data_IF_463978596092
#
_entry.id   IF_463978596092
#
_cell.length_a   1.000
_cell.length_b   1.000
_cell.length_c   1.000
_cell.angle_alpha   90.00
_cell.angle_beta   90.00
_cell.angle_gamma   90.00
#
_symmetry.space_group_name_H-M   'P 1'
#
loop_
_entity.id
_entity.type
_entity.pdbx_description
1 polymer ?
#
# COMPACT_ATOMS: atom_id res chain seq x y z
N UNK A 1 37.76 -0.22 -25.70
CA UNK A 1 36.88 -0.24 -27.10
C UNK A 1 35.62 -0.04 -26.68
N UNK A 2 34.43 1.09 -27.81
CA UNK A 2 32.87 0.68 -27.05
C UNK A 2 32.30 -0.22 -28.76
N UNK A 3 31.48 -1.54 -27.96
CA UNK A 3 30.92 -2.32 -29.02
C UNK A 3 29.79 -1.39 -29.00
N UNK A 4 29.32 -1.21 -30.51
CA UNK A 4 27.94 -0.83 -30.90
C UNK A 4 27.20 -2.07 -30.54
N UNK A 5 25.70 -2.10 -30.35
CA UNK A 5 24.81 -2.96 -30.05
C UNK A 5 23.51 -2.38 -30.35
N UNK A 6 22.84 -3.71 -30.66
CA UNK A 6 21.12 -3.25 -31.71
C UNK A 6 20.53 -3.84 -30.42
N UNK A 7 19.60 -2.84 -30.03
CA UNK A 7 18.89 -3.16 -28.68
C UNK A 7 17.40 -4.10 -29.29
N UNK A 8 17.34 -5.19 -28.97
CA UNK A 8 16.42 -6.15 -29.26
C UNK A 8 14.91 -5.14 -29.65
N UNK A 9 14.23 -5.53 -30.93
CA UNK A 9 13.16 -4.85 -30.65
C UNK A 9 11.78 -6.15 -30.31
N UNK A 10 11.48 -5.51 -29.69
CA UNK A 10 10.19 -6.51 -28.55
C UNK A 10 9.35 -6.44 -29.91
N UNK A 11 8.60 -7.70 -30.51
CA UNK A 11 7.53 -7.79 -31.07
C UNK A 11 6.21 -6.97 -30.23
N UNK A 12 5.57 -6.63 -31.38
CA UNK A 12 4.04 -6.20 -30.70
C UNK A 12 3.26 -7.37 -30.77
N UNK A 13 2.90 -7.91 -29.13
CA UNK A 13 2.08 -9.00 -29.39
C UNK A 13 0.47 -8.65 -29.03
N UNK A 14 -0.17 -8.36 -29.53
CA UNK A 14 -1.60 -8.04 -29.24
C UNK A 14 -2.14 -9.05 -27.96
N UNK A 15 -1.25 -10.08 -27.38
CA UNK A 15 -1.65 -10.53 -26.09
C UNK A 15 -1.24 -9.95 -24.98
N UNK A 16 -0.40 -9.08 -24.89
CA UNK A 16 0.31 -8.21 -24.29
C UNK A 16 0.63 -6.60 -24.27
N UNK A 17 -0.65 -5.90 -24.41
CA UNK A 17 -0.33 -4.69 -25.32
C UNK A 17 0.05 -3.89 -24.64
N UNK A 18 0.23 -4.37 -23.08
CA UNK A 18 1.03 -3.34 -22.01
C UNK A 18 2.35 -3.53 -22.23
N UNK A 19 3.31 -2.16 -21.34
CA UNK A 19 5.03 -2.49 -21.55
C UNK A 19 5.12 -2.23 -19.99
N UNK A 20 5.57 -3.43 -19.51
CA UNK A 20 5.90 -3.09 -18.13
C UNK A 20 7.84 -2.87 -17.69
N UNK A 21 7.59 -1.78 -16.80
CA UNK A 21 8.48 -1.54 -16.79
C UNK A 21 9.17 -1.66 -14.82
N UNK A 22 9.63 -2.24 -14.62
CA UNK A 22 10.06 -2.62 -12.88
C UNK A 22 10.87 -1.80 -12.07
N UNK A 23 11.03 -1.18 -11.07
CA UNK A 23 11.29 -0.05 -10.75
C UNK A 23 11.33 -0.35 -8.72
N UNK A 24 12.37 0.88 -8.55
CA UNK A 24 12.48 1.11 -6.91
C UNK A 24 11.18 2.24 -6.07
N UNK A 25 10.75 2.08 -4.93
CA UNK A 25 10.49 2.82 -4.34
C UNK A 25 11.75 3.59 -3.31
N UNK A 26 11.69 4.85 -3.37
CA UNK A 26 12.40 5.61 -2.41
C UNK A 26 13.16 5.19 -0.61
N UNK A 27 11.59 4.23 -0.23
CA UNK A 27 11.84 4.01 0.86
C UNK A 27 11.90 2.94 1.21
N UNK A 28 12.54 2.21 0.44
CA UNK A 28 13.02 0.64 0.35
C UNK A 28 13.65 -0.30 -0.74
N UNK A 29 14.98 -0.97 -0.27
CA UNK A 29 16.11 -1.42 -0.53
C UNK A 29 16.14 -2.74 -0.47
N UNK A 30 16.41 -2.65 -2.26
CA UNK A 30 15.84 -4.20 -2.72
C UNK A 30 14.82 -4.96 -2.70
N UNK A 31 15.22 -6.35 -1.78
CA UNK A 31 14.10 -7.28 -1.29
C UNK A 31 13.62 -7.02 0.73
N UNK A 32 13.89 -5.55 0.31
CA UNK A 32 13.27 -5.85 2.36
C UNK A 32 13.55 -6.48 3.06
N UNK A 33 14.71 -6.82 3.02
CA UNK A 33 15.22 -7.75 3.98
C UNK A 33 15.85 -6.99 5.31
N UNK A 34 15.93 -6.02 5.27
CA UNK A 34 16.36 -4.76 6.20
C UNK A 34 15.43 -3.36 6.47
N UNK A 35 14.73 -3.02 5.42
CA UNK A 35 14.15 -2.01 4.99
C UNK A 35 12.40 -2.51 5.52
N UNK A 36 12.21 -3.47 5.10
CA UNK A 36 10.73 -4.08 5.75
C UNK A 36 10.72 -4.55 6.96
N UNK A 37 12.04 -4.69 7.76
CA UNK A 37 11.69 -4.59 9.33
C UNK A 37 12.08 -3.29 10.20
N UNK A 38 11.93 -2.43 9.06
CA UNK A 38 11.66 -0.77 9.82
C UNK A 38 10.18 -0.23 9.89
N UNK A 39 9.49 -0.04 11.25
CA UNK A 39 8.23 0.53 11.16
C UNK A 39 8.17 1.60 10.27
N UNK A 40 9.27 2.94 10.52
CA UNK A 40 9.01 3.71 9.81
C UNK A 40 8.97 3.81 8.54
N UNK A 41 9.68 3.31 7.69
CA UNK A 41 10.21 2.91 6.25
C UNK A 41 8.83 2.45 5.78
N UNK A 42 8.07 1.37 6.51
CA UNK A 42 7.42 1.21 5.96
C UNK A 42 5.93 1.88 5.51
N UNK A 43 5.90 3.01 6.39
CA UNK A 43 4.50 4.07 6.57
C UNK A 43 4.14 4.94 5.43
N UNK A 44 5.12 5.17 4.34
CA UNK A 44 4.70 5.84 3.17
C UNK A 44 3.94 4.95 2.20
N UNK A 45 4.61 3.80 1.73
CA UNK A 45 3.73 2.78 0.61
C UNK A 45 4.29 1.41 1.50
N UNK A 46 2.80 1.03 2.06
CA UNK A 46 2.25 -0.46 2.86
C UNK A 46 2.43 -1.63 1.78
N UNK A 47 2.12 -1.07 0.68
CA UNK A 47 1.04 -2.28 -0.86
C UNK A 47 2.59 -1.79 -1.52
N UNK A 48 2.73 -2.50 -2.37
CA UNK A 48 3.34 -2.93 -4.11
C UNK A 48 2.02 -2.59 -4.58
N UNK A 49 2.65 -1.43 -5.40
CA UNK A 49 1.30 -0.88 -6.28
C UNK A 49 1.86 -0.96 -7.99
N UNK A 50 0.66 -1.07 -8.62
CA UNK A 50 0.73 -1.03 -10.32
C UNK A 50 0.40 0.47 -10.59
N UNK A 51 1.33 1.45 -10.63
CA UNK A 51 1.08 2.46 -11.59
C UNK A 51 0.61 2.71 -13.10
N UNK A 52 -0.65 3.01 -13.61
CA UNK A 52 -1.37 2.98 -14.46
C UNK A 52 -2.30 4.42 -14.86
N UNK A 53 -1.66 4.96 -16.10
CA UNK A 53 -2.29 5.65 -16.96
C UNK A 53 -4.16 6.08 -16.53
N UNK A 54 -4.74 7.21 -16.33
CA UNK A 54 -5.67 7.25 -16.50
C UNK A 54 -6.96 6.75 -17.30
N UNK A 55 -6.14 7.02 -18.41
CA UNK A 55 -7.10 6.95 -19.50
C UNK A 55 -7.10 4.63 -20.23
N UNK A 56 -5.67 4.35 -19.56
CA UNK A 56 -5.52 2.75 -19.63
C UNK A 56 -6.16 2.34 -18.26
N UNK A 57 -6.42 2.76 -17.28
CA UNK A 57 -6.98 2.51 -16.21
C UNK A 57 -8.85 2.28 -16.67
N UNK A 58 -8.96 3.64 -16.98
CA UNK A 58 -10.22 3.89 -17.44
C UNK A 58 -10.86 2.79 -18.87
N UNK A 59 -9.65 2.32 -19.96
CA UNK A 59 -10.48 1.43 -20.99
C UNK A 59 -10.40 -0.16 -20.37
N UNK A 60 -9.07 -0.68 -19.39
CA UNK A 60 -8.99 -1.48 -18.71
C UNK A 60 -10.41 -2.07 -17.80
N UNK A 61 -11.25 -0.94 -16.84
CA UNK A 61 -11.87 -1.13 -16.01
C UNK A 61 -10.88 -0.89 -14.91
N UNK A 62 -10.24 -0.34 -14.54
CA UNK A 62 -9.48 -0.52 -13.26
C UNK A 62 -9.62 0.57 -12.35
N UNK A 63 -9.83 0.11 -10.94
CA UNK A 63 -10.09 1.58 -9.91
C UNK A 63 -9.29 1.42 -9.20
N UNK A 64 -8.95 2.66 -8.64
CA UNK A 64 -7.67 3.37 -7.91
C UNK A 64 -8.21 2.86 -6.51
N UNK A 65 -7.36 2.23 -5.60
CA UNK A 65 -7.49 1.21 -4.57
C UNK A 65 -7.98 -0.09 -5.28
N UNK A 66 -8.36 -0.75 -6.35
CA UNK A 66 -8.63 -2.36 -6.52
C UNK A 66 -7.83 -2.72 -6.66
N UNK A 67 -7.84 -4.25 -6.55
CA UNK A 67 -6.71 -5.08 -7.46
C UNK A 67 -6.89 -5.64 -8.55
N UNK A 68 -5.71 -5.63 -9.04
CA UNK A 68 -4.90 -5.87 -10.65
C UNK A 68 -4.29 -7.02 -10.53
N UNK A 69 -4.46 -7.54 -11.55
CA UNK A 69 -3.18 -8.76 -11.83
C UNK A 69 -2.43 -8.74 -13.05
N UNK A 70 -1.17 -8.19 -12.92
CA UNK A 70 -0.17 -8.20 -14.08
C UNK A 70 0.31 -9.50 -14.91
N UNK A 71 0.23 -9.94 -15.81
CA UNK A 71 0.18 -10.91 -16.48
C UNK A 71 1.19 -10.78 -17.35
N UNK A 72 2.16 -11.94 -17.56
CA UNK A 72 2.89 -11.79 -18.94
C UNK A 72 3.11 -13.09 -19.26
N UNK A 73 4.10 -13.16 -20.32
CA UNK A 73 4.44 -14.99 -20.84
C UNK A 73 5.12 -15.59 -19.20
N UNK A 74 6.04 -15.20 -18.39
CA UNK A 74 6.72 -15.69 -17.52
C UNK A 74 5.83 -16.08 -16.37
N UNK A 75 4.58 -15.36 -15.68
CA UNK A 75 3.69 -15.60 -15.37
C UNK A 75 2.59 -14.22 -14.54
N UNK A 76 2.47 -14.24 -13.24
CA UNK A 76 1.58 -13.31 -12.69
C UNK A 76 1.72 -12.68 -11.63
N UNK A 77 1.00 -11.70 -10.73
CA UNK A 77 1.27 -10.83 -9.83
C UNK A 77 0.04 -10.45 -9.71
N UNK A 78 -0.41 -9.98 -8.38
CA UNK A 78 -1.37 -9.15 -8.05
C UNK A 78 -0.89 -7.94 -7.07
N UNK A 79 -1.55 -6.31 -7.67
CA UNK A 79 -0.83 -5.39 -7.13
C UNK A 79 -2.03 -4.62 -6.96
N UNK A 80 -2.15 -3.68 -5.71
CA UNK A 80 -3.00 -2.44 -5.41
C UNK A 80 -2.97 -1.46 -6.72
N UNK A 81 -3.89 -1.01 -6.86
CA UNK A 81 -3.64 -0.20 -8.56
C UNK A 81 -4.01 1.34 -7.82
N UNK A 82 -2.80 2.38 -8.57
CA UNK A 82 -2.52 3.44 -8.61
C UNK A 82 -2.73 4.33 -9.43
N UNK A 83 -3.43 4.80 -9.81
CA UNK A 83 -3.88 5.43 -10.80
C UNK A 83 -2.76 6.74 -10.92
N UNK A 84 -1.97 6.96 -11.60
CA UNK A 84 -0.93 8.01 -12.27
C UNK A 84 -0.67 8.48 -13.63
N UNK A 85 -1.18 10.13 -12.90
CA UNK A 85 -0.94 10.77 -14.42
C UNK A 85 0.44 10.54 -15.04
N UNK A 86 1.20 11.07 -14.10
CA UNK A 86 3.03 10.86 -14.76
C UNK A 86 3.16 9.30 -15.04
N UNK A 87 2.06 8.65 -15.25
CA UNK A 87 2.76 7.33 -16.52
C UNK A 87 2.07 7.63 -17.83
N UNK A 88 3.40 6.90 -18.60
CA UNK A 88 3.47 6.95 -19.87
C UNK A 88 2.43 5.97 -20.02
N UNK A 89 0.94 6.41 -21.33
CA UNK A 89 0.09 5.52 -21.91
C UNK A 89 0.75 4.31 -22.36
N UNK A 90 0.20 3.14 -22.40
CA UNK A 90 0.64 2.10 -22.85
C UNK A 90 1.79 0.94 -22.18
N UNK A 91 2.28 1.98 -21.24
CA UNK A 91 3.25 1.41 -20.18
C UNK A 91 2.86 1.74 -18.42
N UNK A 92 3.41 0.27 -17.56
CA UNK A 92 3.00 0.02 -16.31
C UNK A 92 4.04 -0.08 -15.82
N UNK A 93 3.82 0.29 -14.79
CA UNK A 93 5.17 0.35 -13.59
C UNK A 93 4.98 -0.74 -11.93
N UNK A 94 5.62 -1.25 -11.75
CA UNK A 94 5.52 -1.78 -10.54
C UNK A 94 6.78 -1.85 -9.66
N UNK A 95 7.03 -1.92 -7.99
CA UNK A 95 7.84 -1.91 -7.51
C UNK A 95 8.78 -3.57 -7.11
N UNK A 96 9.79 -3.21 -7.10
CA UNK A 96 10.63 -4.96 -7.10
C UNK A 96 10.61 -5.44 -5.64
N UNK A 97 10.38 -4.54 -5.08
CA UNK A 97 10.31 -5.21 -3.69
C UNK A 97 10.37 -6.11 -2.67
N UNK A 98 8.86 -6.50 -3.20
CA UNK A 98 7.97 -7.29 -2.08
C UNK A 98 8.41 -9.21 -2.44
N UNK A 99 8.97 -9.39 -1.46
CA UNK A 99 8.88 -10.60 -1.16
C UNK A 99 8.26 -11.99 -0.83
N UNK A 100 8.11 -13.28 -1.19
CA UNK A 100 6.95 -14.13 -0.20
C UNK A 100 6.75 -13.97 1.31
N UNK A 101 8.21 -13.29 1.98
CA UNK A 101 8.24 -12.90 2.81
C UNK A 101 6.97 -11.78 3.37
N UNK A 102 7.17 -10.70 2.48
CA UNK A 102 6.24 -9.36 2.35
C UNK A 102 5.00 -9.81 1.62
N UNK A 103 4.89 -10.15 1.00
CA UNK A 103 3.44 -10.53 0.06
C UNK A 103 3.08 -11.90 -0.57
N UNK A 104 1.56 -12.27 -0.53
CA UNK A 104 1.66 -13.65 -1.55
C UNK A 104 1.37 -13.72 -2.90
N UNK A 105 1.04 -12.01 -3.20
CA UNK A 105 1.00 -12.23 -4.57
C UNK A 105 1.25 -11.01 -5.48
N UNK A 106 2.16 -10.22 -4.93
CA UNK A 106 3.02 -9.10 -5.19
C UNK A 106 4.11 -9.13 -5.61
N UNK A 107 4.84 -9.81 -6.37
CA UNK A 107 6.18 -10.29 -6.04
C UNK A 107 6.86 -9.86 -7.78
N UNK A 108 6.83 -8.68 -8.06
CA UNK A 108 7.72 -8.70 -9.59
C UNK A 108 8.55 -9.58 -10.64
N UNK A 109 9.67 -10.27 -9.60
CA UNK A 109 10.16 -11.36 -10.31
C UNK A 109 9.69 -12.10 -11.18
N UNK A 110 8.40 -12.70 -10.50
CA UNK A 110 7.56 -13.70 -11.83
C UNK A 110 7.12 -13.06 -12.37
N UNK A 111 7.57 -12.12 -13.13
CA UNK A 111 6.64 -11.26 -14.54
C UNK A 111 7.77 -11.04 -15.33
N UNK A 112 9.24 -11.54 -15.26
CA UNK A 112 10.29 -11.11 -15.96
C UNK A 112 10.48 -11.88 -16.82
N UNK A 113 10.42 -12.18 -17.89
CA UNK A 113 11.76 -12.90 -19.25
C UNK A 113 12.87 -13.33 -18.63
N UNK A 114 13.18 -14.70 -18.35
CA UNK A 114 14.26 -15.56 -18.34
C UNK A 114 15.60 -15.10 -19.12
N UNK A 115 15.73 -14.04 -20.11
CA UNK A 115 16.34 -14.23 -20.82
C UNK A 115 17.19 -12.68 -20.81
N UNK A 116 18.28 -13.22 -21.16
CA UNK A 116 19.51 -12.19 -21.15
C UNK A 116 20.00 -11.97 -21.56
N UNK A 117 20.87 -10.79 -21.93
CA UNK A 117 22.06 -9.99 -23.06
C UNK A 117 22.81 -11.05 -23.02
N UNK A 118 23.20 -11.18 -23.72
CA UNK A 118 24.22 -12.47 -24.47
C UNK A 118 25.55 -11.95 -24.22
N UNK A 119 26.13 -10.61 -24.19
CA UNK A 119 27.52 -10.48 -24.07
C UNK A 119 27.19 -10.19 -22.17
N UNK A 120 26.59 -9.42 -21.74
CA UNK A 120 26.84 -8.61 -19.96
C UNK A 120 26.07 -10.31 -19.27
N UNK A 121 25.20 -10.92 -19.43
CA UNK A 121 24.50 -11.88 -18.93
C UNK A 121 23.13 -11.00 -17.71
N UNK A 122 22.87 -9.61 -18.44
CA UNK A 122 22.37 -8.84 -17.49
C UNK A 122 20.72 -9.20 -18.45
N UNK A 123 19.52 -9.53 -17.14
CA UNK A 123 18.43 -9.61 -17.34
C UNK A 123 17.32 -8.08 -17.83
N UNK A 124 16.55 -8.42 -18.93
CA UNK A 124 15.75 -7.44 -19.42
C UNK A 124 14.62 -7.21 -18.49
N UNK A 125 14.71 -6.62 -17.30
CA UNK A 125 13.49 -6.33 -16.53
C UNK A 125 12.68 -4.71 -16.76
N UNK A 126 13.18 -3.89 -18.04
CA UNK A 126 12.42 -2.63 -18.02
C UNK A 126 11.44 -2.82 -18.83
N UNK A 127 11.31 -3.46 -19.79
CA UNK A 127 10.64 -3.37 -21.14
C UNK A 127 9.62 -5.06 -21.59
N UNK A 128 9.34 -5.33 -20.06
CA UNK A 128 8.10 -6.76 -20.92
C UNK A 128 6.78 -6.81 -21.02
N UNK A 129 6.19 -7.20 -22.01
CA UNK A 129 5.22 -7.15 -22.52
C UNK A 129 4.25 -7.94 -21.32
N UNK A 130 3.16 -7.12 -21.17
CA UNK A 130 2.19 -7.43 -20.18
C UNK A 130 1.11 -7.28 -20.57
N UNK A 131 -0.58 -7.69 -19.96
CA UNK A 131 -1.65 -7.27 -19.98
C UNK A 131 -2.12 -7.01 -18.72
N UNK A 132 -3.29 -6.39 -18.18
CA UNK A 132 -3.50 -6.24 -16.66
C UNK A 132 -4.96 -6.83 -16.49
N UNK A 133 -5.75 -7.51 -15.89
CA UNK A 133 -6.43 -7.87 -15.46
C UNK A 133 -7.35 -7.64 -14.01
N UNK A 134 -8.50 -6.95 -13.96
CA UNK A 134 -9.47 -6.32 -12.86
C UNK A 134 -9.24 -7.85 -11.39
N UNK A 135 -8.70 -7.64 -10.62
CA UNK A 135 -9.06 -8.64 -9.08
C UNK A 135 -10.40 -8.32 -8.41
N UNK A 136 -11.59 -9.00 -8.25
CA UNK A 136 -12.64 -7.94 -7.87
C UNK A 136 -12.36 -9.08 -6.75
N UNK A 137 -12.11 -8.70 -5.26
CA UNK A 137 -12.56 -9.71 -3.87
C UNK A 137 -13.92 -9.89 -3.97
N UNK A 138 -14.60 -10.80 -3.10
CA UNK A 138 -15.78 -10.57 -2.32
C UNK A 138 -15.68 -10.12 -1.00
N UNK A 139 -14.60 -10.31 -0.22
CA UNK A 139 -14.37 -9.64 0.79
C UNK A 139 -12.51 -8.84 0.98
N UNK A 140 -12.51 -7.57 1.75
CA UNK A 140 -11.10 -7.05 1.84
C UNK A 140 -10.95 -6.78 3.35
N UNK A 141 -9.53 -7.06 3.99
CA UNK A 141 -9.39 -7.15 5.21
C UNK A 141 -8.36 -6.60 5.80
N UNK A 142 -8.17 -6.44 6.89
CA UNK A 142 -6.65 -5.91 7.28
C UNK A 142 -6.86 -6.72 8.78
N UNK A 143 -5.25 -7.39 9.24
CA UNK A 143 -4.76 -7.73 10.57
C UNK A 143 -3.83 -6.78 11.18
N UNK A 144 -3.57 -6.68 11.81
CA UNK A 144 -2.82 -6.14 13.16
C UNK A 144 -2.75 -7.13 14.09
N UNK A 145 -1.37 -7.38 14.52
CA UNK A 145 -0.89 -8.34 15.18
C UNK A 145 0.83 -8.17 15.63
N UNK A 146 1.20 -9.11 16.87
CA UNK A 146 2.25 -8.78 17.05
C UNK A 146 3.35 -9.81 16.06
N UNK A 147 3.10 -11.02 15.85
CA UNK A 147 3.40 -11.91 15.04
C UNK A 147 3.02 -11.78 13.84
N UNK A 148 3.58 -12.67 12.74
CA UNK A 148 3.71 -12.72 11.13
C UNK A 148 2.98 -13.76 10.53
N UNK A 149 1.82 -14.10 11.25
CA UNK A 149 1.07 -15.10 10.57
C UNK A 149 1.39 -15.23 8.82
N UNK A 150 1.49 -15.97 8.57
CA UNK A 150 1.43 -16.57 6.69
C UNK A 150 0.40 -16.70 6.32
N UNK A 151 -0.65 -16.04 5.66
CA UNK A 151 -1.91 -16.18 5.07
C UNK A 151 -1.73 -17.64 4.11
N UNK A 152 -2.37 -18.16 3.83
CA UNK A 152 -2.32 -19.31 2.57
C UNK A 152 -3.92 -19.50 2.15
N UNK A 153 -4.10 -19.86 0.93
CA UNK A 153 -5.08 -19.41 0.09
C UNK A 153 -5.92 -18.07 -0.37
N UNK A 154 -5.35 -16.76 -0.04
CA UNK A 154 -6.14 -15.52 0.17
C UNK A 154 -5.72 -15.07 -1.52
N UNK A 155 -6.69 -14.41 -1.92
CA UNK A 155 -6.43 -13.86 -3.57
C UNK A 155 -4.80 -12.67 -3.43
N UNK A 156 -4.95 -12.23 -2.24
CA UNK A 156 -4.30 -10.85 -1.56
C UNK A 156 -3.32 -11.24 -0.60
N UNK A 157 -2.39 -10.66 -0.03
CA UNK A 157 -2.11 -10.28 1.07
C UNK A 157 -0.54 -10.11 1.33
N UNK A 158 -0.49 -8.78 2.17
CA UNK A 158 1.00 -7.90 1.86
C UNK A 158 1.27 -8.09 3.20
N UNK A 159 2.21 -7.69 3.95
CA UNK A 159 2.09 -7.22 5.42
C UNK A 159 3.35 -6.35 5.06
N UNK A 160 3.73 -5.63 6.46
CA UNK A 160 4.36 -3.98 6.64
C UNK A 160 4.90 -3.89 7.99
N UNK A 161 5.79 -3.92 8.37
CA UNK A 161 6.16 -3.57 9.78
C UNK A 161 5.00 -2.39 10.50
N UNK A 162 4.98 -2.43 12.07
CA UNK A 162 4.40 -1.55 12.32
C UNK A 162 5.26 -1.39 13.78
N UNK A 163 4.84 -0.49 14.65
CA UNK A 163 5.15 -0.91 16.23
C UNK A 163 4.78 -1.98 17.11
N UNK A 164 5.62 -1.99 17.88
CA UNK A 164 4.86 -3.59 18.44
C UNK A 164 4.57 -5.03 17.49
N UNK A 165 4.18 -4.74 16.26
CA UNK A 165 4.28 -5.54 15.48
C UNK A 165 4.33 -5.97 13.98
N UNK A 166 3.16 -6.26 13.02
CA UNK A 166 2.80 -6.07 11.98
C UNK A 166 1.35 -5.86 11.56
N UNK A 167 1.20 -5.12 10.41
CA UNK A 167 0.03 -5.13 9.64
C UNK A 167 -0.01 -5.77 8.44
N UNK A 168 -0.99 -6.41 7.65
CA UNK A 168 -1.69 -6.91 6.69
C UNK A 168 -2.50 -6.80 6.22
N UNK A 169 -2.56 -6.27 5.37
CA UNK A 169 -4.03 -5.97 4.25
C UNK A 169 -4.14 -7.77 3.70
N UNK A 170 -5.51 -7.78 3.73
CA UNK A 170 -5.95 -8.86 2.75
C UNK A 170 -7.03 -8.74 2.05
N UNK A 171 -7.09 -9.64 1.33
CA UNK A 171 -8.39 -9.53 0.03
C UNK A 171 -8.62 -11.66 -0.06
N UNK A 172 -9.69 -11.97 0.24
CA UNK A 172 -9.94 -13.58 -0.83
C UNK A 172 -11.22 -13.32 -0.99
N UNK A 173 -11.74 -14.61 -1.05
CA UNK A 173 -13.18 -14.88 -1.90
C UNK A 173 -13.78 -16.35 -0.65
N UNK A 174 -14.87 -16.46 -0.21
CA UNK A 174 -14.90 -17.28 0.18
C UNK A 174 -15.21 -17.03 1.90
N UNK A 175 -14.74 -17.74 2.71
CA UNK A 175 -14.95 -17.30 4.24
C UNK A 175 -13.29 -17.13 4.49
N UNK A 176 -13.32 -16.31 5.50
CA UNK A 176 -12.17 -15.71 6.13
C UNK A 176 -11.98 -16.62 7.42
N UNK A 177 -10.52 -17.64 7.16
CA UNK A 177 -9.94 -18.41 8.32
C UNK A 177 -9.25 -17.13 9.52
N UNK A 178 -10.15 -16.96 10.28
CA UNK A 178 -9.51 -16.23 11.33
C UNK A 178 -9.08 -16.75 12.24
N UNK A 179 -9.41 -18.30 12.39
CA UNK A 179 -8.47 -19.08 13.41
C UNK A 179 -7.29 -19.33 13.38
N UNK A 180 -7.18 -19.54 11.68
CA UNK A 180 -5.85 -19.56 11.12
C UNK A 180 -4.88 -18.30 11.30
N UNK A 181 -5.58 -16.96 11.66
CA UNK A 181 -4.50 -15.75 11.62
C UNK A 181 -4.61 -14.47 12.71
N UNK A 182 -5.35 -15.07 13.91
CA UNK A 182 -5.49 -14.64 15.10
C UNK A 182 -4.65 -15.67 16.18
N UNK A 183 -3.98 -14.89 17.10
CA UNK A 183 -3.49 -16.11 18.08
C UNK A 183 -4.12 -16.11 19.27
N UNK A 184 -3.94 -16.90 20.11
CA UNK A 184 -5.46 -17.35 21.26
C UNK A 184 -5.04 -16.48 22.05
N UNK A 185 -5.95 -15.92 23.00
CA UNK A 185 -6.27 -14.67 23.86
C UNK A 185 -7.90 -14.63 24.22
N UNK A 186 -7.98 -13.72 25.21
CA UNK A 186 -9.20 -12.80 25.17
C UNK A 186 -9.77 -12.97 24.06
N UNK A 187 -10.83 -13.29 23.58
CA UNK A 187 -11.54 -12.65 22.22
C UNK A 187 -12.60 -11.51 22.26
N UNK A 188 -13.11 -10.77 21.72
CA UNK A 188 -13.96 -9.36 21.50
C UNK A 188 -14.03 -9.88 19.98
N UNK A 189 -15.64 -9.61 19.83
CA UNK A 189 -15.67 -9.53 18.64
C UNK A 189 -17.02 -8.99 18.14
N UNK A 190 -17.51 -8.29 17.15
CA UNK A 190 -18.94 -8.25 16.67
C UNK A 190 -18.68 -8.68 14.85
N UNK A 191 -20.34 -8.91 14.79
CA UNK A 191 -20.42 -9.74 13.34
C UNK A 191 -21.68 -9.03 12.73
N UNK A 192 -21.63 -8.39 11.33
CA UNK A 192 -22.89 -8.05 10.85
C UNK A 192 -23.42 -8.46 9.62
N UNK A 193 -23.42 -9.72 9.45
CA UNK A 193 -23.53 -10.26 8.39
C UNK A 193 -24.12 -9.86 7.26
N UNK A 194 -25.39 -8.79 7.50
CA UNK A 194 -26.05 -8.00 6.54
C UNK A 194 -25.14 -7.02 5.48
N UNK A 195 -24.06 -6.33 6.40
CA UNK A 195 -23.33 -5.74 6.06
C UNK A 195 -21.93 -6.34 5.66
N UNK A 196 -21.81 -7.58 5.78
CA UNK A 196 -20.55 -8.31 5.22
C UNK A 196 -19.67 -8.16 6.07
N UNK A 197 -19.52 -7.41 7.18
CA UNK A 197 -18.66 -7.01 8.35
C UNK A 197 -18.44 -7.95 9.53
N UNK A 198 -17.35 -8.40 10.26
CA UNK A 198 -16.77 -9.15 11.08
C UNK A 198 -15.32 -8.26 11.47
N UNK A 199 -15.59 -8.49 13.02
CA UNK A 199 -14.14 -7.41 13.59
C UNK A 199 -13.92 -8.02 14.81
N UNK A 200 -12.78 -8.58 14.98
CA UNK A 200 -12.70 -9.49 16.17
C UNK A 200 -11.09 -8.46 16.87
N UNK A 201 -10.93 -8.58 17.76
CA UNK A 201 -9.55 -8.21 18.54
C UNK A 201 -9.63 -9.27 19.74
N UNK A 202 -8.00 -9.59 20.18
CA UNK A 202 -7.58 -10.47 20.80
C UNK A 202 -6.69 -10.05 21.80
N UNK A 203 -6.52 -10.22 23.60
CA UNK A 203 -6.01 -9.46 24.27
C UNK A 203 -5.32 -10.79 25.02
N UNK A 204 -4.39 -10.58 25.44
CA UNK A 204 -3.57 -11.62 26.50
C UNK A 204 -3.88 -11.19 27.48
N UNK A 205 -3.40 -12.48 28.48
CA UNK A 205 -3.70 -12.51 29.83
C UNK A 205 -3.73 -10.95 30.89
N UNK A 206 -2.69 -10.62 30.45
CA UNK A 206 -2.31 -8.62 31.23
C UNK A 206 -3.61 -7.94 30.43
N UNK A 207 -3.90 -8.03 29.46
CA UNK A 207 -5.19 -7.23 28.44
C UNK A 207 -4.98 -6.64 28.07
N UNK A 208 -3.62 -6.64 26.79
CA UNK A 208 -2.83 -5.94 26.51
C UNK A 208 -3.39 -6.57 24.73
N UNK A 209 -3.69 -5.49 24.12
CA UNK A 209 -3.70 -6.43 22.49
C UNK A 209 -2.87 -7.25 21.90
N UNK A 210 -2.79 -8.23 21.35
CA UNK A 210 -2.47 -8.90 20.63
C UNK A 210 -2.59 -9.09 19.19
N UNK A 211 -3.65 -8.72 18.86
CA UNK A 211 -4.37 -8.85 17.40
C UNK A 211 -5.39 -8.16 17.34
N UNK A 212 -5.82 -7.84 16.11
CA UNK A 212 -7.05 -7.09 15.68
C UNK A 212 -7.47 -7.49 14.27
N UNK A 213 -8.38 -7.83 14.06
CA UNK A 213 -8.66 -8.55 12.45
C UNK A 213 -10.13 -7.90 12.04
N UNK A 214 -9.75 -6.91 11.32
CA UNK A 214 -11.22 -6.21 10.55
C UNK A 214 -11.65 -6.42 9.16
N UNK A 215 -12.37 -6.99 8.65
CA UNK A 215 -13.25 -7.69 7.51
C UNK A 215 -14.92 -6.91 7.44
N UNK A 216 -14.65 -6.96 5.71
CA UNK A 216 -16.02 -6.35 5.29
C UNK A 216 -16.11 -6.63 3.68
N UNK A 217 -17.11 -6.71 3.33
CA UNK A 217 -17.64 -7.92 1.97
C UNK A 217 -18.25 -5.74 1.16
N UNK A 218 -18.55 -4.82 1.84
CA UNK A 218 -19.49 -4.06 1.29
C UNK A 218 -19.39 -2.61 1.17
N UNK A 219 -18.29 -2.52 2.74
CA UNK A 219 -18.62 -1.31 4.06
C UNK A 219 -17.03 -0.64 3.94
N UNK A 220 -16.43 0.29 4.84
CA UNK A 220 -15.52 0.63 4.90
C UNK A 220 -14.61 0.11 5.54
N UNK A 221 -13.24 0.07 5.66
CA UNK A 221 -12.03 -0.79 6.83
C UNK A 221 -12.12 0.43 8.24
N UNK A 222 -11.80 0.69 9.17
CA UNK A 222 -10.89 1.70 9.70
C UNK A 222 -9.86 1.91 9.34
N UNK A 223 -9.77 2.99 10.30
CA UNK A 223 -8.29 3.32 9.96
C UNK A 223 -7.04 2.60 10.12
N UNK A 224 -6.56 2.28 9.60
CA UNK A 224 -4.88 1.62 10.08
C UNK A 224 -4.20 1.80 11.35
N UNK A 225 -3.74 3.07 11.38
CA UNK A 225 -2.93 3.53 11.95
C UNK A 225 -3.40 3.30 13.53
N UNK A 226 -4.84 3.75 13.70
CA UNK A 226 -5.14 4.06 15.04
C UNK A 226 -5.29 2.35 15.75
N UNK A 227 -5.77 1.38 14.86
CA UNK A 227 -5.42 0.11 15.18
C UNK A 227 -3.81 -0.19 15.38
N UNK A 228 -3.17 -0.06 14.68
CA UNK A 228 -1.68 -0.64 14.55
C UNK A 228 -1.38 0.03 15.79
N UNK A 229 -1.56 1.38 15.73
CA UNK A 229 -1.00 1.87 17.83
C UNK A 229 -1.68 1.46 18.44
N UNK A 230 -2.89 0.43 18.25
CA UNK A 230 -3.24 0.11 20.33
C UNK A 230 -1.97 -0.92 20.30
N UNK A 231 -1.97 -2.07 19.35
CA UNK A 231 -0.69 -3.05 19.69
C UNK A 231 0.01 -3.05 20.90
N UNK A 232 0.15 -4.39 21.80
CA UNK A 232 0.58 -3.89 23.15
C UNK A 232 0.06 -2.91 23.97
N UNK A 233 -1.11 -2.11 23.43
CA UNK A 233 -1.38 -1.43 24.93
C UNK A 233 -2.54 -2.07 25.32
N UNK A 234 -2.90 -1.16 26.65
CA UNK A 234 -4.14 -2.03 27.46
C UNK A 234 -5.17 -1.06 27.62
N UNK A 235 -5.06 0.47 26.87
CA UNK A 235 -5.76 1.17 27.42
C UNK A 235 -6.95 1.84 27.05
N UNK A 236 -7.21 0.93 25.32
CA UNK A 236 -8.48 1.30 24.44
C UNK A 236 -9.63 0.54 25.13
N UNK A 237 -10.51 0.51 25.12
CA UNK A 237 -12.01 0.09 25.28
C UNK A 237 -12.05 -0.67 24.74
N UNK A 238 -12.96 -1.95 25.29
CA UNK A 238 -13.73 -3.05 23.75
C UNK A 238 -14.36 -2.53 22.56
N UNK A 239 -15.17 -1.49 22.91
CA UNK A 239 -15.83 -0.94 22.26
C UNK A 239 -15.21 -0.34 20.87
N UNK A 240 -13.90 0.62 21.57
CA UNK A 240 -12.93 1.38 20.29
C UNK A 240 -12.25 0.43 19.45
N UNK A 241 -11.73 -0.75 19.97
CA UNK A 241 -11.14 -2.01 19.43
C UNK A 241 -11.94 -2.54 18.52
N UNK A 242 -13.44 -2.87 18.97
CA UNK A 242 -13.99 -2.97 18.20
C UNK A 242 -14.62 -2.26 17.02
N UNK A 243 -14.66 -1.06 17.18
CA UNK A 243 -15.04 0.31 16.27
C UNK A 243 -13.76 0.62 15.61
N UNK A 244 -12.27 0.15 15.78
CA UNK A 244 -11.22 0.53 14.82
C UNK A 244 -11.09 2.04 14.85
N UNK A 245 -11.37 2.87 15.93
CA UNK A 245 -11.31 4.15 16.15
C UNK A 245 -11.71 4.70 17.87
N UNK A 246 -11.35 5.51 18.28
CA UNK A 246 -11.16 5.75 19.56
C UNK A 246 -12.91 6.52 19.61
N UNK A 247 -12.95 6.74 20.95
CA UNK A 247 -14.79 7.39 20.86
C UNK A 247 -14.55 8.65 21.16
N UNK A 248 -14.04 9.34 21.52
CA UNK A 248 -13.31 10.50 21.40
C UNK A 248 -12.62 10.73 19.80
N UNK A 249 -13.07 11.84 19.19
CA UNK A 249 -12.61 11.92 18.03
C UNK A 249 -11.05 12.28 18.57
N UNK A 250 -9.78 11.59 17.93
CA UNK A 250 -8.16 12.29 17.83
C UNK A 250 -8.05 12.20 16.48
N UNK A 251 -7.54 13.88 16.54
CA UNK A 251 -6.79 14.25 15.45
C UNK A 251 -5.70 12.97 14.56
N UNK A 252 -6.68 12.86 13.49
CA UNK A 252 -5.52 12.24 12.50
C UNK A 252 -4.62 12.83 11.80
N UNK A 253 -2.86 12.53 11.56
CA UNK A 253 -2.37 12.82 10.56
C UNK A 253 -2.73 12.63 9.67
N UNK A 254 -3.57 11.58 9.01
CA UNK A 254 -3.83 11.05 7.67
C UNK A 254 -2.59 10.81 7.02
N UNK A 255 -2.28 10.07 5.42
CA UNK A 255 -1.36 9.35 5.23
C UNK A 255 -0.02 10.11 5.52
N UNK A 256 1.31 9.64 5.43
CA UNK A 256 2.57 9.78 5.56
C UNK A 256 2.97 10.44 4.11
N UNK A 257 3.34 11.82 4.30
CA UNK A 257 4.04 12.75 3.19
C UNK A 257 5.47 12.44 3.78
N UNK A 258 5.53 12.71 4.26
CA UNK A 258 7.51 12.95 4.89
C UNK A 258 7.78 12.09 5.89
N UNK A 259 8.38 10.84 5.29
CA UNK A 259 8.64 9.84 6.41
C UNK A 259 10.00 10.43 7.37
N UNK A 260 10.72 11.00 6.69
CA UNK A 260 11.98 11.68 7.87
C UNK A 260 11.66 12.11 9.22
N UNK A 261 9.99 13.18 9.02
CA UNK A 261 9.68 13.66 10.66
C UNK A 261 8.61 13.32 10.79
N UNK A 262 7.53 12.22 10.41
CA UNK A 262 6.50 11.35 10.86
C UNK A 262 5.57 12.18 10.43
N UNK A 263 5.11 13.43 9.36
CA UNK A 263 4.44 14.49 9.40
C UNK A 263 3.46 13.49 8.34
N UNK A 264 2.19 14.42 8.20
CA UNK A 264 1.32 13.23 7.48
C UNK A 264 0.09 14.28 6.64
N UNK A 265 -0.33 13.64 5.89
CA UNK A 265 -1.24 15.25 4.95
C UNK A 265 -1.74 15.97 5.72
N UNK A 266 -2.97 15.83 6.60
CA UNK A 266 -3.86 16.31 7.51
C UNK A 266 -2.84 17.29 7.87
N UNK A 267 -1.56 17.58 8.86
CA UNK A 267 -1.07 18.04 9.05
C UNK A 267 -0.28 19.12 8.02
N UNK A 268 -0.52 18.84 6.86
CA UNK A 268 0.26 20.02 5.85
C UNK A 268 -0.72 20.69 5.70
N UNK A 269 -2.24 20.29 5.32
CA UNK A 269 -3.53 20.74 5.39
C UNK A 269 -3.29 21.92 6.38
N UNK A 270 -3.39 21.94 7.32
CA UNK A 270 -3.62 22.28 8.65
C UNK A 270 -2.79 23.75 8.33
N UNK A 271 -1.14 23.59 8.44
CA UNK A 271 -0.52 24.42 8.21
C UNK A 271 -0.63 25.06 6.97
N UNK A 272 -1.36 25.00 5.97
CA UNK A 272 -1.72 25.30 4.56
C UNK A 272 -2.82 26.54 5.19
N UNK A 273 -3.91 26.51 5.79
CA UNK A 273 -5.24 26.50 6.57
C UNK A 273 -4.25 27.98 7.22
N UNK A 274 -3.42 27.64 8.10
CA UNK A 274 -2.45 28.41 9.10
C UNK A 274 -2.12 29.80 8.03
N UNK A 275 -1.86 29.52 7.03
CA UNK A 275 -1.02 30.51 6.34
C UNK A 275 -0.03 30.42 5.57
N UNK A 276 0.57 29.00 5.81
CA UNK A 276 1.76 28.47 5.06
C UNK A 276 1.31 28.08 3.75
N UNK A 277 1.37 28.82 3.01
CA UNK A 277 1.22 29.19 1.49
C UNK A 277 2.44 28.52 0.30
N UNK A 278 3.38 27.85 0.82
CA UNK A 278 4.99 27.76 0.02
C UNK A 278 5.51 26.38 0.54
N UNK A 279 5.90 25.57 -0.06
CA UNK A 279 6.39 24.22 0.64
C UNK A 279 7.78 24.56 1.10
N UNK A 280 8.35 25.61 1.44
CA UNK A 280 9.22 26.44 2.27
C UNK A 280 8.48 26.83 3.43
N UNK A 281 7.17 27.45 3.38
CA UNK A 281 6.66 27.99 4.90
C UNK A 281 5.90 26.47 5.55
N UNK A 282 5.63 25.41 4.80
CA UNK A 282 4.85 24.17 5.54
C UNK A 282 6.28 23.61 6.09
N UNK A 283 7.23 23.40 5.52
CA UNK A 283 8.70 23.03 5.93
C UNK A 283 9.11 23.73 7.02
N UNK A 284 8.92 25.49 7.22
CA UNK A 284 9.18 25.60 8.48
C UNK A 284 8.22 25.50 10.16
N UNK A 285 6.54 25.26 9.57
CA UNK A 285 5.89 24.90 10.14
C UNK A 285 5.91 23.21 10.27
N UNK A 286 6.15 22.36 9.70
CA UNK A 286 6.30 20.88 10.05
C UNK A 286 7.32 20.25 10.31
N UNK A 287 8.42 20.37 9.58
CA UNK A 287 9.66 20.17 9.33
C UNK A 287 9.35 19.66 8.12
N UNK A 288 8.41 19.09 7.72
CA UNK A 288 8.20 18.41 6.30
C UNK A 288 9.17 19.28 5.15
N UNK A 289 10.15 17.70 4.69
CA UNK A 289 10.47 18.61 3.10
C UNK A 289 12.58 18.91 3.65
N UNK A 290 12.62 19.53 5.11
CA UNK A 290 13.54 20.14 5.51
C UNK A 290 14.92 19.03 5.43
N UNK A 291 14.88 18.06 5.41
CA UNK A 291 16.18 16.79 5.39
C UNK A 291 16.52 15.99 4.15
N UNK A 292 15.59 15.64 3.79
CA UNK A 292 15.94 14.28 2.10
C UNK A 292 15.29 15.31 0.99
N UNK A 293 14.33 16.32 1.39
CA UNK A 293 13.22 16.80 0.04
C UNK A 293 12.55 16.07 -0.50
N UNK A 294 12.22 14.71 -0.57
CA UNK A 294 11.76 13.78 -1.63
C UNK A 294 9.76 14.14 -1.07
N UNK A 295 9.57 14.31 -0.25
CA UNK A 295 7.95 14.91 -0.22
C UNK A 295 7.39 16.52 -0.52
N UNK A 296 9.15 16.98 -1.29
CA UNK A 296 8.48 18.83 -1.89
C UNK A 296 7.19 18.38 -2.86
N UNK A 297 7.35 17.59 -3.55
CA UNK A 297 6.73 17.27 -4.91
C UNK A 297 5.07 17.06 -4.18
N UNK A 298 5.06 16.41 -3.29
CA UNK A 298 3.58 15.95 -2.80
C UNK A 298 2.94 16.92 -1.83
N UNK A 299 3.50 17.60 -1.02
CA UNK A 299 3.62 19.02 -0.28
C UNK A 299 2.72 19.93 -1.59
N UNK A 300 3.65 20.21 -2.51
CA UNK A 300 3.10 21.47 -3.47
C UNK A 300 1.55 21.03 -3.85
N UNK A 301 1.73 19.42 -4.43
CA UNK A 301 0.36 19.19 -4.80
C UNK A 301 -0.94 18.89 -3.77
N UNK A 302 -0.55 19.07 -2.68
CA UNK A 302 -1.56 19.38 -1.39
C UNK A 302 -1.83 21.01 -1.06
N UNK A 303 -0.89 21.95 -1.02
CA UNK A 303 -0.91 22.84 -1.30
C UNK A 303 -1.84 23.18 -2.53
N UNK A 304 -1.83 23.05 -3.74
CA UNK A 304 -2.63 23.60 -4.57
C UNK A 304 -3.89 23.18 -4.29
N UNK A 305 -4.38 21.67 -4.18
CA UNK A 305 -5.22 21.45 -4.17
C UNK A 305 -6.41 21.92 -2.74
N UNK A 306 -5.42 22.28 -1.64
CA UNK A 306 -6.31 23.23 -0.63
C UNK A 306 -6.29 24.59 -0.99
N UNK A 307 -5.43 25.49 -1.61
CA UNK A 307 -6.06 26.74 -2.51
C UNK A 307 -6.87 26.78 -3.19
N UNK A 308 -6.88 25.53 -4.34
CA UNK A 308 -8.58 25.30 -4.62
C UNK A 308 -9.41 25.04 -3.76
N UNK A 309 -9.66 24.25 -3.16
CA UNK A 309 -10.62 24.60 -1.92
C UNK A 309 -10.85 25.83 -1.13
N UNK A 310 -10.08 26.56 -0.81
CA UNK A 310 -10.39 28.06 -0.74
C UNK A 310 -11.14 28.65 -1.23
N UNK A 311 -10.76 29.02 -2.69
CA UNK A 311 -10.91 29.30 -3.80
C UNK A 311 -12.48 29.45 -3.92
N UNK A 312 -12.61 28.29 -3.89
CA UNK A 312 -14.13 27.35 -4.29
C UNK A 312 -15.13 27.52 -3.22
N UNK A 313 -14.51 27.72 -1.86
CA UNK A 313 -15.60 28.17 -0.93
C UNK A 313 -15.55 29.33 -0.33
N UNK A 314 -15.33 30.27 -1.11
CA UNK A 314 -14.77 31.58 -1.04
C UNK A 314 -16.18 32.06 -2.44
N UNK A 315 -16.42 31.48 -3.29
CA UNK A 315 -17.51 31.91 -4.16
C UNK A 315 -18.99 31.42 -4.09
#
# INVERSE_FOLDING_TARGET
RLVPVTAPVTANDPSFPLRLNTGRYRDQWHTMTRTGLSPTLSQHRREPLVEVHPHDAAALGLAADGLARVVTASGAATYRVQIEPGQRRGDVFVPMHWTDTMSGAGRSNRLAAPDVDPLSGQPGFKNTPARIEVVTPEWRAFLVTRDAPAPVGLLYWVRSRVDGGWLTELAGEGAIDAEALLPQGERLEVADPAKGMLRIAVRDDEGALVAALYVTRSGDLPPREWAAGQLGGTAAAPAELLAGRPMTPQRSRGPIVCVCHGVGANDITEAACAGAATVAAIGSATAAGTNCGSCRPAIARLLEAALTIEAEAAE
#
